data_IF_233298487247
#
_entry.id   IF_233298487247
#
_cell.length_a   1.000
_cell.length_b   1.000
_cell.length_c   1.000
_cell.angle_alpha   90.00
_cell.angle_beta   90.00
_cell.angle_gamma   90.00
#
_symmetry.space_group_name_H-M   'P 1'
#
loop_
_entity.id
_entity.type
_entity.pdbx_description
1 polymer ?
#
# COMPACT_ATOMS: atom_id res chain seq x y z
N UNK A 1 24.57 10.64 8.85
CA UNK A 1 25.04 9.37 9.17
C UNK A 1 24.60 8.54 7.48
N UNK A 2 25.51 7.90 7.00
CA UNK A 2 25.23 7.34 5.29
C UNK A 2 24.65 6.25 5.13
N UNK A 3 23.74 6.13 3.89
CA UNK A 3 23.23 4.83 3.67
C UNK A 3 23.62 3.62 3.75
N UNK A 4 25.30 3.51 3.67
CA UNK A 4 25.88 2.44 3.93
C UNK A 4 26.16 1.77 5.47
N UNK A 5 25.70 2.70 6.21
CA UNK A 5 25.53 1.77 8.04
C UNK A 5 24.37 1.07 8.02
N UNK A 6 23.20 1.10 7.06
CA UNK A 6 21.91 0.32 7.00
C UNK A 6 21.77 -0.62 6.31
N UNK A 7 23.13 -0.78 5.35
CA UNK A 7 23.02 -2.18 4.30
C UNK A 7 24.08 -3.14 5.57
N UNK A 8 25.11 -2.96 6.14
CA UNK A 8 25.58 -3.85 6.50
C UNK A 8 25.32 -4.25 7.81
N UNK A 9 24.10 -4.09 8.53
CA UNK A 9 23.94 -4.22 9.36
C UNK A 9 22.83 -5.51 10.32
N UNK A 10 22.23 -6.09 9.16
CA UNK A 10 21.09 -6.93 9.50
C UNK A 10 21.46 -8.58 8.75
N UNK A 11 22.16 -9.10 9.91
CA UNK A 11 22.41 -10.58 9.62
C UNK A 11 21.13 -11.63 9.72
N UNK A 12 19.66 -11.20 10.12
CA UNK A 12 18.26 -11.95 10.34
C UNK A 12 17.53 -10.94 10.09
N UNK A 13 17.10 -10.97 8.50
CA UNK A 13 15.79 -10.43 8.34
C UNK A 13 15.18 -11.59 8.71
N UNK A 14 14.26 -11.29 9.41
CA UNK A 14 13.33 -11.81 9.67
C UNK A 14 11.80 -12.25 8.57
N UNK A 15 12.59 -12.94 7.80
CA UNK A 15 11.37 -13.72 6.61
C UNK A 15 10.57 -14.80 7.80
N UNK A 16 9.29 -14.85 8.01
CA UNK A 16 8.62 -15.80 8.70
C UNK A 16 9.00 -17.24 8.18
N UNK A 17 9.74 -18.18 8.86
CA UNK A 17 9.83 -19.61 8.49
C UNK A 17 8.16 -19.98 7.90
N UNK A 18 7.18 -19.52 8.24
CA UNK A 18 6.17 -19.83 8.09
C UNK A 18 5.30 -19.32 6.74
N UNK A 19 6.10 -18.37 6.60
CA UNK A 19 5.34 -17.75 4.80
C UNK A 19 5.29 -18.96 4.06
N UNK A 20 5.97 -20.17 3.37
CA UNK A 20 5.22 -20.97 2.44
C UNK A 20 3.79 -21.73 3.05
N UNK A 21 3.84 -21.97 4.75
CA UNK A 21 2.72 -22.75 5.49
C UNK A 21 1.54 -22.06 5.33
N UNK A 22 2.08 -20.61 5.24
CA UNK A 22 0.77 -19.21 5.22
C UNK A 22 0.27 -19.11 3.72
N UNK A 23 0.88 -19.45 2.74
CA UNK A 23 0.66 -19.11 1.45
C UNK A 23 -0.66 -19.94 0.89
N UNK A 24 -1.02 -21.12 1.57
CA UNK A 24 -2.46 -21.76 1.09
C UNK A 24 -3.48 -20.60 2.30
N UNK A 25 -3.41 -20.82 3.36
CA UNK A 25 -3.68 -19.66 3.86
C UNK A 25 -4.34 -18.56 3.60
N UNK A 26 -3.24 -18.03 2.83
CA UNK A 26 -3.45 -16.52 2.28
C UNK A 26 -4.09 -16.51 1.05
N UNK A 27 -4.22 -17.70 -0.10
CA UNK A 27 -5.03 -17.85 -0.77
C UNK A 27 -6.71 -17.63 -0.55
N UNK A 28 -7.27 -18.34 0.77
CA UNK A 28 -8.55 -18.48 0.97
C UNK A 28 -9.00 -17.41 1.35
N UNK A 29 -8.05 -16.53 2.54
CA UNK A 29 -8.42 -15.42 3.18
C UNK A 29 -8.51 -13.79 2.24
N UNK A 30 -7.55 -13.87 0.81
CA UNK A 30 -8.24 -13.17 -0.31
C UNK A 30 -9.02 -13.56 -0.97
N UNK A 31 -9.27 -14.86 -1.34
CA UNK A 31 -10.66 -15.12 -2.02
C UNK A 31 -12.24 -14.85 -1.08
N UNK A 32 -12.04 -15.31 -0.05
CA UNK A 32 -13.29 -15.30 0.63
C UNK A 32 -13.45 -14.10 1.38
N UNK A 33 -12.55 -12.35 1.50
CA UNK A 33 -12.11 -11.82 1.71
C UNK A 33 -14.12 -11.12 1.49
N UNK A 34 -15.16 -10.50 1.69
CA UNK A 34 -15.93 -9.83 1.34
C UNK A 34 -15.45 -8.70 0.36
N UNK A 35 -14.63 -7.81 0.60
CA UNK A 35 -14.06 -6.79 0.32
C UNK A 35 -13.24 -7.12 -1.77
N UNK A 36 -13.20 -8.49 -1.61
CA UNK A 36 -12.64 -9.26 -3.00
C UNK A 36 -13.84 -9.48 -3.52
N UNK A 37 -14.67 -10.18 -2.89
CA UNK A 37 -16.08 -10.70 -3.83
C UNK A 37 -16.91 -9.43 -4.12
N UNK A 38 -16.79 -8.29 -2.88
CA UNK A 38 -17.50 -7.01 -3.59
C UNK A 38 -16.89 -6.67 -4.70
N UNK A 39 -15.77 -6.46 -4.77
CA UNK A 39 -14.64 -5.76 -5.73
C UNK A 39 -15.50 -6.47 -7.51
N UNK A 40 -15.54 -7.97 -7.25
CA UNK A 40 -16.00 -8.80 -8.65
C UNK A 40 -17.22 -7.92 -9.17
N UNK A 41 -18.35 -7.43 -8.34
CA UNK A 41 -19.10 -6.70 -8.86
C UNK A 41 -19.21 -5.35 -9.47
N UNK A 42 -18.28 -4.58 -9.35
CA UNK A 42 -17.73 -3.60 -9.80
C UNK A 42 -16.99 -3.77 -11.11
N UNK A 43 -16.43 -5.02 -11.23
CA UNK A 43 -15.63 -5.13 -12.24
C UNK A 43 -14.53 -3.97 -12.88
N UNK A 44 -13.47 -3.85 -12.07
CA UNK A 44 -12.51 -2.88 -11.90
C UNK A 44 -11.59 -3.23 -12.45
N UNK A 45 -10.26 -2.69 -13.50
CA UNK A 45 -9.28 -3.04 -13.89
C UNK A 45 -8.22 -2.91 -12.78
N UNK A 46 -8.25 -3.14 -11.11
CA UNK A 46 -7.63 -2.86 -10.17
C UNK A 46 -7.39 -4.44 -10.36
N UNK A 47 -7.84 -5.15 -10.45
CA UNK A 47 -7.72 -6.48 -10.48
C UNK A 47 -6.80 -7.14 -10.47
N UNK A 48 -6.25 -6.32 -12.18
CA UNK A 48 -4.40 -6.45 -12.71
C UNK A 48 -3.18 -5.72 -11.81
N UNK A 49 -4.21 -4.15 -11.46
CA UNK A 49 -2.43 -3.77 -10.61
C UNK A 49 -2.54 -5.04 -9.51
N UNK A 50 -3.56 -5.21 -8.88
CA UNK A 50 -3.40 -5.93 -7.48
C UNK A 50 -2.41 -7.60 -7.44
N UNK A 51 -3.02 -7.92 -9.28
CA UNK A 51 -2.47 -9.32 -8.86
C UNK A 51 -0.84 -8.78 -9.25
N UNK A 52 -0.35 -8.07 -10.09
CA UNK A 52 0.49 -7.67 -10.45
C UNK A 52 1.85 -7.28 -9.12
N UNK A 53 0.90 -6.51 -7.85
CA UNK A 53 1.69 -6.18 -6.97
C UNK A 53 1.76 -7.59 -6.09
N UNK A 54 0.71 -8.42 -6.07
CA UNK A 54 1.00 -9.89 -5.44
C UNK A 54 1.99 -10.78 -5.55
N UNK A 55 2.12 -10.50 -7.34
CA UNK A 55 3.49 -11.73 -8.13
C UNK A 55 4.50 -10.87 -7.49
N UNK A 56 4.70 -9.29 -7.62
CA UNK A 56 5.84 -8.77 -7.09
C UNK A 56 6.65 -8.88 -5.66
N UNK A 57 5.69 -8.72 -5.07
CA UNK A 57 6.26 -9.09 -3.47
C UNK A 57 5.95 -10.69 -3.42
N UNK A 58 5.44 -11.65 -3.83
CA UNK A 58 5.65 -13.25 -4.10
C UNK A 58 7.10 -14.00 -4.93
N UNK A 59 7.19 -13.44 -6.36
CA UNK A 59 8.38 -13.46 -6.67
C UNK A 59 9.76 -12.69 -5.55
N UNK A 60 10.11 -11.62 -5.21
CA UNK A 60 11.24 -11.15 -3.81
C UNK A 60 10.90 -11.71 -2.90
N UNK A 61 9.67 -12.25 -2.26
CA UNK A 61 10.19 -13.54 -1.41
C UNK A 61 10.98 -14.74 -1.67
N UNK A 62 10.86 -15.14 -2.71
CA UNK A 62 10.94 -16.33 -3.84
C UNK A 62 12.37 -16.01 -4.12
N UNK A 63 12.85 -14.76 -3.76
CA UNK A 63 14.77 -14.05 -4.18
C UNK A 63 14.57 -14.10 -5.69
N UNK A 64 13.38 -14.34 -6.79
CA UNK A 64 13.47 -14.10 -7.98
C UNK A 64 13.17 -12.77 -8.52
N UNK A 65 14.48 -11.48 -7.83
CA UNK A 65 14.50 -9.95 -8.09
C UNK A 65 14.03 -9.24 -9.48
N UNK A 66 14.42 -10.06 -10.27
CA UNK A 66 14.42 -9.65 -12.18
C UNK A 66 12.38 -9.57 -12.11
N UNK A 67 11.99 -10.80 -11.90
CA UNK A 67 10.16 -10.90 -11.98
C UNK A 67 9.64 -10.22 -10.93
N UNK A 68 10.18 -9.91 -9.96
CA UNK A 68 9.84 -8.94 -9.03
C UNK A 68 9.60 -7.03 -9.49
N UNK A 69 10.71 -6.99 -10.34
CA UNK A 69 11.02 -5.82 -10.51
C UNK A 69 10.15 -5.14 -12.00
N UNK A 70 9.94 -6.55 -12.81
CA UNK A 70 9.01 -6.32 -13.79
C UNK A 70 7.53 -6.44 -13.23
N UNK A 71 7.25 -7.43 -12.63
CA UNK A 71 6.14 -7.23 -12.12
C UNK A 71 5.26 -5.98 -11.19
N UNK A 72 6.25 -5.27 -10.68
CA UNK A 72 6.14 -4.24 -10.00
C UNK A 72 6.06 -2.97 -11.01
N UNK A 73 6.62 -3.15 -11.87
CA UNK A 73 6.81 -1.91 -13.39
C UNK A 73 5.78 -2.46 -13.84
N UNK A 74 5.05 -3.78 -14.59
CA UNK A 74 3.70 -3.59 -14.44
C UNK A 74 2.82 -2.51 -13.69
N UNK A 75 2.51 -3.36 -12.46
CA UNK A 75 1.68 -2.76 -11.51
C UNK A 75 1.83 -1.37 -11.11
N UNK A 76 3.03 -0.41 -11.82
CA UNK A 76 3.42 0.82 -11.53
C UNK A 76 2.95 1.59 -13.10
N UNK A 77 3.11 0.72 -14.12
CA UNK A 77 2.37 1.17 -15.55
C UNK A 77 0.66 1.44 -15.41
N UNK A 78 0.40 0.21 -14.69
CA UNK A 78 -0.77 0.41 -14.80
C UNK A 78 -2.01 1.44 -13.82
N UNK A 79 -1.19 1.80 -12.51
CA UNK A 79 -1.24 2.60 -11.70
C UNK A 79 0.03 3.55 -10.88
N UNK A 80 -0.23 4.97 -10.41
CA UNK A 80 1.21 5.67 -10.14
C UNK A 80 1.51 4.70 -8.82
N UNK A 81 0.55 4.63 -7.76
CA UNK A 81 1.42 4.36 -6.55
C UNK A 81 2.00 2.79 -6.35
N UNK A 82 1.95 1.81 -6.74
CA UNK A 82 2.92 0.95 -6.65
C UNK A 82 4.43 1.35 -6.78
N UNK A 83 4.61 2.34 -7.63
CA UNK A 83 5.75 3.01 -7.71
C UNK A 83 6.49 3.29 -6.26
N UNK A 84 5.74 3.32 -5.20
CA UNK A 84 6.43 3.45 -4.16
C UNK A 84 6.22 2.55 -2.96
N UNK A 85 6.10 1.12 -3.50
CA UNK A 85 6.43 0.09 -2.94
C UNK A 85 8.29 -0.36 -3.35
N UNK A 86 8.95 0.03 -4.30
CA UNK A 86 9.99 0.02 -5.06
C UNK A 86 10.92 -0.10 -3.78
N UNK A 87 11.14 0.70 -3.06
CA UNK A 87 12.07 0.70 -1.97
C UNK A 87 12.47 -0.22 -0.82
N UNK A 88 11.05 -0.39 -0.26
CA UNK A 88 11.30 -2.03 0.75
C UNK A 88 11.20 -3.24 -0.09
N UNK A 89 10.62 -3.07 -1.45
CA UNK A 89 10.72 -4.68 -2.23
C UNK A 89 12.62 -4.70 -2.49
N UNK A 90 13.06 -3.43 -2.86
CA UNK A 90 14.24 -3.89 -3.33
C UNK A 90 15.37 -4.53 -2.26
N UNK A 91 15.01 -3.68 -0.80
CA UNK A 91 15.71 -3.89 0.02
C UNK A 91 15.13 -5.15 0.73
N UNK A 92 14.34 -5.94 0.18
CA UNK A 92 14.38 -7.33 0.49
C UNK A 92 14.36 -8.27 -0.39
N UNK A 93 14.50 -8.00 -1.73
CA UNK A 93 15.23 -8.61 -3.00
C UNK A 93 16.85 -8.12 -2.17
N UNK A 94 17.25 -7.41 -2.10
CA UNK A 94 18.50 -7.51 -1.90
C UNK A 94 18.94 -8.36 -0.39
N UNK A 95 18.42 -8.37 0.57
CA UNK A 95 18.73 -8.96 1.80
C UNK A 95 18.83 -10.85 1.13
N UNK A 96 18.07 -11.62 0.40
CA UNK A 96 17.76 -12.59 -0.18
C UNK A 96 19.17 -12.65 -1.19
N UNK A 97 19.77 -11.60 -1.88
CA UNK A 97 20.76 -11.74 -2.19
C UNK A 97 22.19 -11.95 -1.10
N UNK A 98 22.61 -11.13 -0.47
CA UNK A 98 23.29 -11.30 0.51
C UNK A 98 23.32 -12.26 0.96
N UNK A 99 22.18 -13.02 1.73
CA UNK A 99 22.33 -14.41 2.53
C UNK A 99 23.25 -15.55 1.87
N UNK A 100 22.76 -15.20 0.10
CA UNK A 100 23.27 -16.13 -0.25
C UNK A 100 24.82 -16.27 -0.82
N UNK A 101 25.23 -14.70 -1.25
CA UNK A 101 26.82 -14.31 -1.80
C UNK A 101 27.33 -14.09 -0.56
N UNK A 102 28.66 -15.29 -0.67
CA UNK A 102 29.29 -14.90 0.61
C UNK A 102 30.61 -14.10 0.72
N UNK A 103 30.22 -13.18 -0.53
CA UNK A 103 30.98 -11.81 -0.31
C UNK A 103 30.63 -10.65 -0.64
N UNK A 104 30.99 -9.71 -0.18
CA UNK A 104 30.23 -8.18 0.39
C UNK A 104 29.74 -7.37 -0.80
N UNK A 105 28.40 -7.77 -1.23
CA UNK A 105 28.26 -7.11 -2.55
C UNK A 105 27.53 -6.01 -2.47
N UNK A 106 28.26 -4.90 -3.14
CA UNK A 106 27.73 -3.21 -2.82
C UNK A 106 25.89 -2.73 -2.83
N UNK A 107 25.45 -2.74 -1.66
CA UNK A 107 24.19 -2.20 -2.09
C UNK A 107 23.52 -1.32 -2.64
N UNK A 108 24.35 -0.09 -3.38
CA UNK A 108 24.38 0.47 -3.94
C UNK A 108 24.31 0.66 -5.16
N UNK A 109 25.14 -0.60 -5.95
CA UNK A 109 25.23 -1.40 -7.22
C UNK A 109 24.06 -2.47 -7.78
N UNK A 110 23.37 -2.96 -6.38
CA UNK A 110 22.33 -3.65 -6.35
C UNK A 110 20.88 -3.14 -6.97
N UNK A 111 20.83 -1.66 -5.76
CA UNK A 111 19.68 -1.22 -6.24
C UNK A 111 19.95 0.20 -7.13
N UNK A 112 21.07 0.12 -7.94
CA UNK A 112 21.20 1.00 -8.82
C UNK A 112 20.39 -0.20 -10.08
N UNK A 113 21.04 -1.27 -10.29
CA UNK A 113 21.07 -2.32 -11.38
C UNK A 113 19.24 -2.48 -11.33
N UNK A 114 18.26 -3.10 -10.30
CA UNK A 114 17.41 -3.37 -9.99
C UNK A 114 16.55 -1.92 -10.20
N UNK A 115 16.52 -0.43 -10.31
CA UNK A 115 16.07 0.33 -10.61
C UNK A 115 16.22 0.48 -12.05
N UNK A 116 17.39 0.47 -12.31
CA UNK A 116 17.34 0.10 -13.92
C UNK A 116 16.31 -0.47 -14.67
N UNK A 117 15.95 -1.80 -14.29
CA UNK A 117 15.10 -3.18 -14.68
C UNK A 117 13.91 -2.57 -14.62
N UNK A 118 13.29 -2.03 -13.30
CA UNK A 118 12.19 -1.33 -12.92
C UNK A 118 11.74 -0.19 -14.17
N UNK A 119 12.48 0.71 -14.34
CA UNK A 119 12.35 2.09 -15.08
C UNK A 119 12.59 1.18 -16.44
N UNK A 120 13.62 0.83 -17.01
CA UNK A 120 12.92 0.17 -18.49
C UNK A 120 12.04 -0.87 -19.06
N UNK A 121 11.29 -1.25 -17.43
CA UNK A 121 9.99 -2.07 -17.86
C UNK A 121 8.73 -0.84 -17.75
N UNK A 122 8.64 -0.08 -17.21
CA UNK A 122 7.77 0.81 -17.53
C UNK A 122 8.17 1.80 -18.52
N UNK A 123 9.70 2.36 -18.79
CA UNK A 123 9.73 2.70 -20.38
C UNK A 123 9.09 1.71 -21.36
N UNK A 124 9.43 0.14 -21.58
CA UNK A 124 8.95 -0.43 -22.45
C UNK A 124 7.59 -0.60 -22.87
N UNK A 125 6.45 -0.89 -21.97
CA UNK A 125 5.16 -0.41 -21.88
C UNK A 125 4.58 0.88 -21.76
N UNK A 126 5.02 2.17 -21.62
CA UNK A 126 4.91 3.22 -22.14
C UNK A 126 5.22 3.45 -24.33
N UNK A 127 6.23 3.21 -24.29
CA UNK A 127 6.89 2.87 -26.04
C UNK A 127 6.00 2.10 -26.67
N UNK A 128 5.31 0.42 -26.27
CA UNK A 128 4.24 -0.05 -26.87
C UNK A 128 2.60 0.90 -26.80
N UNK A 129 2.53 1.50 -25.67
CA UNK A 129 1.17 2.00 -25.70
C UNK A 129 1.45 3.38 -26.89
N UNK A 130 2.59 4.18 -26.91
CA UNK A 130 3.09 5.37 -27.71
C UNK A 130 2.19 4.61 -29.55
N UNK A 131 3.38 3.33 -29.54
CA UNK A 131 2.54 2.61 -30.77
C UNK A 131 0.92 2.15 -30.75
N UNK A 132 0.81 1.77 -29.78
CA UNK A 132 -0.84 1.60 -30.14
C UNK A 132 -1.17 2.39 -30.19
N UNK A 133 -1.32 4.11 -29.43
CA UNK A 133 -2.21 5.27 -29.94
C UNK A 133 -1.81 5.93 -30.89
N UNK A 134 -1.02 5.42 -31.97
CA UNK A 134 -1.35 6.06 -33.56
C UNK A 134 -0.03 6.79 -33.25
N UNK A 135 1.26 6.29 -32.41
CA UNK A 135 2.72 7.34 -32.12
C UNK A 135 2.38 8.64 -31.82
N UNK A 136 1.12 8.54 -30.91
CA UNK A 136 0.50 10.00 -29.79
C UNK A 136 1.34 9.61 -28.22
N UNK A 137 1.87 10.50 -27.83
CA UNK A 137 1.78 10.92 -25.82
C UNK A 137 0.92 11.20 -24.94
N UNK A 138 -0.49 11.89 -25.79
CA UNK A 138 -1.41 12.36 -25.73
C UNK A 138 -2.21 11.13 -24.33
N UNK A 139 -2.10 10.03 -24.36
CA UNK A 139 -2.44 9.17 -23.69
C UNK A 139 -2.05 9.29 -22.26
N UNK A 140 -0.71 9.98 -22.08
CA UNK A 140 0.17 9.73 -20.51
C UNK A 140 -1.13 11.65 -19.83
N UNK A 141 -1.33 12.54 -21.12
CA UNK A 141 -1.95 13.58 -20.01
C UNK A 141 -3.49 12.69 -19.51
N UNK A 142 -4.16 12.02 -20.24
CA UNK A 142 -5.38 11.36 -20.32
C UNK A 142 -4.94 10.17 -19.47
N UNK A 143 -4.33 9.58 -18.69
CA UNK A 143 -4.35 8.81 -18.02
C UNK A 143 -3.20 9.20 -16.86
N UNK A 144 -2.37 9.18 -16.93
CA UNK A 144 -1.71 9.23 -15.62
C UNK A 144 -1.92 11.18 -15.33
N UNK A 145 -1.91 11.88 -16.18
CA UNK A 145 -2.56 13.48 -16.11
C UNK A 145 -3.67 13.22 -14.94
N UNK A 146 -4.12 12.58 -15.43
CA UNK A 146 -5.48 12.60 -15.06
C UNK A 146 -5.77 12.20 -13.28
N UNK A 147 -5.08 11.16 -13.08
CA UNK A 147 -4.73 10.39 -11.77
C UNK A 147 -3.75 11.55 -10.80
N UNK A 148 -2.85 12.47 -11.46
CA UNK A 148 -2.02 13.91 -10.63
C UNK A 148 -2.81 14.53 -10.52
N UNK A 149 -3.20 15.16 -11.32
CA UNK A 149 -4.31 16.64 -11.44
C UNK A 149 -5.55 16.33 -10.63
N UNK A 150 -5.90 15.04 -10.52
CA UNK A 150 -7.26 14.81 -10.10
C UNK A 150 -8.10 15.73 -10.60
N UNK A 151 -8.65 15.98 -11.97
CA UNK A 151 -9.71 16.62 -12.40
C UNK A 151 -11.13 16.38 -12.37
N UNK A 152 -11.36 15.36 -12.07
CA UNK A 152 -12.59 14.62 -11.46
C UNK A 152 -12.90 14.46 -10.06
N UNK A 153 -13.74 15.02 -9.98
CA UNK A 153 -13.81 15.33 -7.80
C UNK A 153 -15.32 14.58 -8.20
N UNK A 154 -15.86 14.24 -8.87
CA UNK A 154 -16.87 13.05 -8.94
C UNK A 154 -16.91 12.28 -7.28
N UNK A 155 -18.21 11.85 -6.40
CA UNK A 155 -18.09 11.30 -5.44
C UNK A 155 -17.55 10.14 -5.22
N UNK A 156 -16.48 9.66 -5.02
CA UNK A 156 -15.86 8.15 -4.26
C UNK A 156 -15.53 8.43 -2.74
N UNK A 157 -14.98 6.94 -2.37
CA UNK A 157 -14.63 7.02 -1.16
C UNK A 157 -13.19 7.03 -0.52
N UNK A 158 -13.08 8.29 -1.33
CA UNK A 158 -11.42 8.81 -1.09
C UNK A 158 -11.54 10.35 0.02
N UNK A 159 -10.77 10.77 0.44
CA UNK A 159 -10.32 11.81 1.15
C UNK A 159 -10.37 13.31 0.08
N UNK A 160 -9.92 13.02 -0.72
CA UNK A 160 -9.43 14.18 -1.55
C UNK A 160 -10.71 14.98 -2.22
N UNK A 161 -11.93 14.52 -2.47
CA UNK A 161 -12.77 14.83 -3.90
C UNK A 161 -13.61 15.81 -3.36
N UNK A 162 -13.92 16.15 -2.24
CA UNK A 162 -14.91 16.86 -0.94
C UNK A 162 -13.13 17.77 -0.46
N UNK A 163 -12.66 18.04 -0.26
CA UNK A 163 -11.36 18.98 0.26
C UNK A 163 -11.16 19.60 -0.86
N UNK A 164 -11.05 18.82 -2.01
CA UNK A 164 -10.54 19.58 -3.24
C UNK A 164 -11.60 20.78 -4.28
N UNK A 165 -13.22 20.08 -3.95
CA UNK A 165 -14.27 20.93 -4.12
C UNK A 165 -14.44 22.41 -2.91
N UNK A 166 -14.02 21.65 -1.83
CA UNK A 166 -14.50 22.80 -1.22
C UNK A 166 -12.77 24.24 -0.94
N UNK A 167 -11.98 24.19 -1.84
CA UNK A 167 -11.00 24.67 -1.99
C UNK A 167 -10.74 26.13 -2.57
N UNK A 168 -10.32 26.99 -2.83
CA UNK A 168 -10.19 28.16 -4.06
C UNK A 168 -9.40 27.68 -4.54
N UNK A 169 -9.50 27.44 -6.10
CA UNK A 169 -8.53 26.92 -7.26
C UNK A 169 -7.36 27.53 -7.21
N UNK A 170 -7.05 29.23 -6.70
CA UNK A 170 -5.41 29.35 -7.11
C UNK A 170 -5.04 28.38 -5.67
N UNK A 171 -5.16 27.73 -4.55
CA UNK A 171 -4.61 27.31 -4.07
C UNK A 171 -4.49 25.22 -4.34
N UNK A 172 -5.93 24.81 -5.12
CA UNK A 172 -5.55 23.86 -5.65
C UNK A 172 -4.41 22.77 -5.95
N UNK A 173 -3.61 23.71 -6.85
CA UNK A 173 -2.11 22.95 -6.99
C UNK A 173 -1.44 22.71 -5.99
N UNK A 174 -1.33 23.73 -4.99
CA UNK A 174 -0.08 23.27 -3.60
C UNK A 174 -1.11 22.61 -3.17
N UNK A 175 -2.27 22.24 -2.95
CA UNK A 175 -2.79 21.12 -1.75
C UNK A 175 -2.71 19.62 -2.70
N UNK A 176 -2.91 19.73 -3.74
CA UNK A 176 -2.34 18.62 -4.60
C UNK A 176 -1.06 18.10 -4.25
N UNK A 177 -0.09 19.29 -4.13
CA UNK A 177 1.79 19.15 -3.91
C UNK A 177 0.95 18.22 -2.51
N UNK A 178 0.50 18.86 -1.40
CA UNK A 178 0.64 18.56 -0.20
C UNK A 178 -0.02 16.98 -0.13
N UNK A 179 -0.72 16.39 -0.52
CA UNK A 179 -1.35 15.21 -0.09
C UNK A 179 -0.35 14.27 -1.59
N UNK A 180 -0.34 14.28 -2.04
CA UNK A 180 1.18 13.40 -2.93
C UNK A 180 2.19 13.33 -1.90
N UNK A 181 3.19 14.73 -1.22
CA UNK A 181 3.80 14.33 -0.38
C UNK A 181 3.43 13.90 1.09
N UNK A 182 2.52 14.02 1.55
CA UNK A 182 1.91 13.35 2.55
C UNK A 182 2.26 11.71 2.33
N UNK A 183 1.39 11.12 0.77
CA UNK A 183 1.58 9.66 1.00
C UNK A 183 2.71 9.15 0.20
N UNK A 184 3.76 9.82 -0.09
CA UNK A 184 5.14 9.79 -0.27
C UNK A 184 5.97 9.63 0.92
N UNK A 185 5.62 10.12 1.67
CA UNK A 185 6.35 10.79 2.90
C UNK A 185 6.54 9.84 3.88
N UNK A 186 5.76 8.98 3.72
CA UNK A 186 5.28 7.98 5.10
C UNK A 186 6.49 6.28 4.06
N UNK A 187 6.88 6.58 3.07
CA UNK A 187 8.03 5.73 2.30
C UNK A 187 9.01 5.66 2.68
N UNK A 188 9.87 6.21 2.94
CA UNK A 188 10.89 6.70 3.91
C UNK A 188 10.99 6.49 5.20
N UNK A 189 10.12 6.90 5.91
CA UNK A 189 10.24 6.95 7.08
C UNK A 189 10.08 5.18 7.79
N UNK A 190 8.88 4.64 6.88
CA UNK A 190 8.56 2.90 7.41
C UNK A 190 9.84 2.31 7.09
N UNK A 191 10.46 2.77 5.84
CA UNK A 191 11.40 1.75 5.32
C UNK A 191 12.85 1.92 6.00
N UNK A 192 12.29 2.76 6.83
CA UNK A 192 14.51 2.94 7.37
C UNK A 192 14.09 2.19 8.57
N UNK A 193 12.74 2.99 9.29
CA UNK A 193 12.25 2.19 10.74
C UNK A 193 11.90 0.88 10.54
N UNK A 194 11.60 0.05 9.98
CA UNK A 194 10.82 -1.59 9.76
C UNK A 194 11.71 -2.13 8.69
N UNK A 195 13.31 -1.48 9.18
CA UNK A 195 14.22 -2.14 7.64
C UNK A 195 14.28 -3.53 7.87
N UNK A 196 14.49 -4.47 9.08
CA UNK A 196 13.89 -5.85 9.62
C UNK A 196 12.71 -6.35 9.09
N UNK A 197 12.05 -5.55 8.57
CA UNK A 197 10.53 -6.74 8.30
C UNK A 197 10.32 -5.42 6.94
N UNK A 198 10.82 -5.71 5.79
CA UNK A 198 10.17 -5.15 4.24
C UNK A 198 9.10 -5.55 4.10
N UNK A 199 8.50 -6.79 3.86
CA UNK A 199 7.46 -7.06 3.67
C UNK A 199 6.30 -6.48 4.91
N UNK A 200 6.28 -5.90 6.14
CA UNK A 200 5.15 -5.43 6.65
C UNK A 200 5.25 -3.53 6.53
N UNK A 201 6.59 -3.38 5.96
CA UNK A 201 6.46 -1.84 5.04
C UNK A 201 5.56 -1.53 4.18
N UNK A 202 5.73 -3.15 3.20
CA UNK A 202 4.92 -3.24 1.68
C UNK A 202 3.19 -3.52 2.39
N UNK A 203 3.06 -4.15 3.64
CA UNK A 203 1.75 -4.21 4.24
C UNK A 203 1.23 -2.64 4.65
N UNK A 204 1.90 -2.27 5.30
CA UNK A 204 1.44 -0.87 5.92
C UNK A 204 1.45 0.39 4.44
N UNK A 205 2.13 0.28 3.64
CA UNK A 205 2.20 1.00 2.51
C UNK A 205 0.73 0.79 1.82
N UNK A 206 0.64 -0.40 1.63
CA UNK A 206 -0.50 -0.94 0.97
C UNK A 206 -2.15 -0.60 1.59
N UNK A 207 -1.87 -0.28 2.97
CA UNK A 207 -3.18 0.50 3.61
C UNK A 207 -3.14 1.35 3.78
N UNK A 208 -2.04 2.39 3.80
CA UNK A 208 -2.24 3.83 3.62
C UNK A 208 -1.96 4.16 1.94
N UNK A 209 -1.97 3.46 1.32
CA UNK A 209 -2.77 3.95 -0.63
C UNK A 209 -3.91 3.33 -0.33
N UNK A 210 -4.73 2.61 0.72
CA UNK A 210 -6.60 2.69 0.66
C UNK A 210 -6.84 3.44 1.27
N UNK A 211 -6.18 4.31 2.50
CA UNK A 211 -6.46 5.94 2.96
C UNK A 211 -6.76 6.75 2.00
N UNK A 212 -5.41 7.17 1.68
CA UNK A 212 -4.99 8.55 1.51
C UNK A 212 -4.50 8.93 -0.23
N UNK A 213 -4.56 7.60 -0.79
CA UNK A 213 -4.62 7.72 -2.90
C UNK A 213 -5.94 8.57 -3.03
N UNK A 214 -6.11 8.90 -4.14
CA UNK A 214 -6.96 10.12 -4.46
C UNK A 214 -8.05 9.32 -4.78
N UNK A 215 -8.33 8.34 -5.54
CA UNK A 215 -9.65 7.35 -5.72
C UNK A 215 -9.36 5.97 -5.41
N UNK A 216 -9.71 5.48 -3.90
CA UNK A 216 -9.55 4.70 -3.32
C UNK A 216 -10.75 3.41 -3.45
N UNK A 217 -10.47 2.27 -3.99
CA UNK A 217 -10.83 1.25 -4.03
C UNK A 217 -11.21 0.45 -3.05
N UNK A 218 -12.30 0.10 -3.29
CA UNK A 218 -12.86 -1.74 -1.85
C UNK A 218 -11.90 -2.48 -1.99
N UNK A 219 -11.09 -2.93 -3.50
CA UNK A 219 -10.26 -3.67 -3.90
C UNK A 219 -9.04 -3.43 -2.83
N UNK A 220 -8.56 -2.21 -2.60
CA UNK A 220 -7.08 -1.63 -1.97
C UNK A 220 -7.36 -2.41 -0.65
N UNK A 221 -8.45 -2.08 0.27
CA UNK A 221 -8.59 -2.19 0.99
C UNK A 221 -8.86 -4.35 1.51
N UNK A 222 -9.22 -4.92 0.45
CA UNK A 222 -9.00 -6.26 0.57
C UNK A 222 -7.61 -6.75 0.05
N UNK A 223 -7.10 -6.29 -0.67
CA UNK A 223 -5.00 -6.46 -0.84
C UNK A 223 -4.45 -6.12 0.98
N UNK A 224 -4.87 -4.93 1.39
CA UNK A 224 -4.16 -4.78 2.67
C UNK A 224 -4.52 -5.76 3.86
N UNK A 225 -5.74 -5.93 3.86
CA UNK A 225 -6.40 -6.58 4.69
C UNK A 225 -6.37 -8.44 4.74
N UNK A 226 -5.81 -8.88 3.21
CA UNK A 226 -5.52 -10.12 2.93
C UNK A 226 -3.34 -10.17 3.42
N UNK A 227 -3.04 -9.38 3.31
CA UNK A 227 -2.13 -9.02 3.81
C UNK A 227 -1.42 -8.86 5.18
N UNK A 228 -2.43 -8.18 5.83
CA UNK A 228 -2.32 -8.10 7.60
C UNK A 228 -2.64 -9.47 8.08
N UNK A 229 -3.11 -10.44 7.37
CA UNK A 229 -3.51 -11.82 8.38
C UNK A 229 -2.07 -12.84 7.78
N UNK A 230 -1.01 -11.98 7.37
CA UNK A 230 0.12 -12.98 7.38
C UNK A 230 0.61 -12.46 8.89
N UNK A 231 0.46 -11.53 9.44
CA UNK A 231 0.57 -11.44 10.57
C UNK A 231 -0.05 -11.54 11.86
N UNK A 232 -1.10 -12.59 12.07
CA UNK A 232 -1.86 -13.00 12.90
C UNK A 232 -1.24 -12.99 13.98
N UNK A 233 -0.19 -13.27 14.43
CA UNK A 233 0.65 -13.52 15.21
C UNK A 233 0.82 -12.29 16.22
N UNK A 234 0.84 -10.39 15.54
CA UNK A 234 0.49 -9.51 16.22
C UNK A 234 -0.92 -9.23 16.67
N UNK A 235 -1.82 -9.96 16.32
CA UNK A 235 -3.10 -9.35 16.61
C UNK A 235 -3.60 -9.70 18.31
N UNK A 236 -2.68 -10.23 19.10
CA UNK A 236 -3.17 -9.94 20.57
C UNK A 236 -2.79 -8.84 20.83
N UNK A 237 -1.30 -8.23 20.55
CA UNK A 237 -0.78 -7.20 20.94
C UNK A 237 -1.83 -5.98 20.08
N UNK A 238 -2.45 -6.04 19.27
CA UNK A 238 -3.08 -5.03 18.45
C UNK A 238 -4.37 -4.39 20.08
N UNK A 239 -4.40 -2.69 20.02
CA UNK A 239 -5.29 -2.55 21.31
C UNK A 239 -6.52 -2.02 20.71
N UNK A 240 -6.61 -2.07 19.47
CA UNK A 240 -7.96 -0.81 18.56
C UNK A 240 -8.82 -1.60 18.04
N UNK A 241 -8.54 -2.96 17.54
CA UNK A 241 -8.97 -3.86 16.43
C UNK A 241 -10.59 -3.67 16.78
N UNK A 242 -11.13 -3.94 17.62
CA UNK A 242 -12.38 -3.85 18.23
C UNK A 242 -13.34 -2.58 17.68
N UNK A 243 -13.02 -1.43 18.03
CA UNK A 243 -12.93 0.38 17.36
C UNK A 243 -12.89 -0.08 15.77
N UNK A 244 -11.64 -0.02 15.60
CA UNK A 244 -11.93 -0.16 13.67
C UNK A 244 -12.36 -0.70 13.19
N UNK A 245 -12.62 -1.92 13.43
CA UNK A 245 -13.51 -3.14 12.71
C UNK A 245 -14.91 -2.67 12.86
N UNK A 246 -15.45 -1.66 14.40
CA UNK A 246 -16.71 -2.11 14.22
C UNK A 246 -16.69 -0.77 13.62
N UNK A 247 -15.72 0.50 13.46
CA UNK A 247 -16.15 1.43 12.21
C UNK A 247 -16.14 1.39 11.00
N UNK A 248 -15.51 -0.02 10.51
CA UNK A 248 -15.28 -0.37 9.32
C UNK A 248 -16.57 -1.10 8.86
N UNK A 249 -17.06 -2.14 9.61
CA UNK A 249 -18.14 -2.40 9.41
C UNK A 249 -19.58 -1.30 9.55
N UNK A 250 -19.80 -0.40 10.42
CA UNK A 250 -20.51 0.17 10.21
C UNK A 250 -20.36 1.46 8.93
N UNK A 251 -19.05 2.07 8.53
CA UNK A 251 -19.16 2.54 7.40
C UNK A 251 -19.49 1.73 6.43
N UNK A 252 -19.02 0.46 5.91
CA UNK A 252 -19.28 -0.32 4.54
C UNK A 252 -20.80 -0.51 4.81
N UNK A 253 -22.29 -0.23 6.02
CA UNK A 253 -23.18 -0.67 5.83
C UNK A 253 -24.04 0.48 5.75
N UNK A 254 -23.14 2.11 6.18
CA UNK A 254 -23.93 2.86 6.20
C UNK A 254 -23.43 3.94 4.23
N UNK A 255 -22.52 3.85 4.29
CA UNK A 255 -21.86 4.38 3.03
C UNK A 255 -22.77 4.52 1.55
N UNK A 256 -23.69 2.88 1.40
CA UNK A 256 -24.30 3.00 0.17
C UNK A 256 -25.39 3.59 0.42
N UNK A 257 -25.96 3.67 1.72
CA UNK A 257 -27.21 3.87 2.30
C UNK A 257 -27.47 5.65 1.98
N UNK A 258 -26.03 6.08 2.49
CA UNK A 258 -25.87 7.94 2.46
C UNK A 258 -25.56 8.05 1.16
N UNK A 259 -25.20 7.35 0.59
CA UNK A 259 -24.81 7.67 -1.21
C UNK A 259 -26.18 7.59 -1.87
N UNK A 260 -26.85 6.25 -1.74
CA UNK A 260 -28.29 6.84 -2.27
C UNK A 260 -29.34 7.44 -1.86
N UNK A 261 -29.07 7.81 -0.72
CA UNK A 261 -29.88 8.83 0.07
C UNK A 261 -29.68 10.49 -0.84
N UNK A 262 -28.31 10.72 -0.78
CA UNK A 262 -28.17 11.66 -1.59
C UNK A 262 -27.93 11.58 -3.49
N UNK A 263 -28.08 10.74 -3.75
CA UNK A 263 -27.49 10.70 -5.93
C UNK A 263 -29.35 10.47 -5.63
N UNK A 264 -29.77 9.28 -5.28
CA UNK A 264 -30.90 9.00 -6.20
C UNK A 264 -32.29 9.33 -5.28
N UNK A 265 -32.84 9.41 -3.74
CA UNK A 265 -33.59 9.95 -3.35
C UNK A 265 -33.62 11.12 -3.14
N UNK A 266 -32.49 12.01 -2.72
CA UNK A 266 -32.45 13.68 -2.55
C UNK A 266 -32.80 13.92 -1.44
N UNK A 267 -33.15 13.11 -0.50
CA UNK A 267 -33.56 13.08 0.77
C UNK A 267 -32.37 13.17 1.74
N UNK A 268 -30.66 13.08 1.26
CA UNK A 268 -29.94 12.98 1.56
C UNK A 268 -28.60 14.54 1.01
N UNK A 269 -27.95 14.66 1.82
CA UNK A 269 -26.95 15.66 1.42
C UNK A 269 -25.41 14.96 1.42
N UNK A 270 -24.61 16.00 0.38
CA UNK A 270 -22.93 15.67 0.40
C UNK A 270 -22.08 14.99 1.63
N UNK A 271 -22.62 16.08 2.53
CA UNK A 271 -22.08 15.94 3.67
C UNK A 271 -22.32 14.63 4.74
N UNK A 272 -23.30 13.83 4.94
CA UNK A 272 -23.71 12.54 5.25
C UNK A 272 -22.56 11.51 4.55
N UNK A 273 -22.49 11.33 3.17
CA UNK A 273 -21.93 10.55 2.75
C UNK A 273 -20.48 10.91 2.71
N UNK A 274 -20.02 12.34 3.26
CA UNK A 274 -18.34 12.77 2.94
C UNK A 274 -18.24 12.17 4.25
N UNK A 275 -18.83 12.59 5.47
CA UNK A 275 -18.60 11.94 6.79
C UNK A 275 -18.63 10.85 6.96
N UNK A 276 -19.16 9.93 6.31
CA UNK A 276 -19.42 8.17 6.48
C UNK A 276 -17.67 7.64 5.48
N UNK A 277 -17.29 8.41 4.31
CA UNK A 277 -16.06 8.07 4.04
C UNK A 277 -15.03 8.75 5.14
N UNK A 278 -15.37 9.41 5.48
CA UNK A 278 -14.40 10.12 6.97
C UNK A 278 -13.98 8.72 8.23
N UNK A 279 -15.25 8.28 8.54
CA UNK A 279 -15.21 7.34 9.57
C UNK A 279 -15.05 5.88 8.61
N UNK A 280 -14.79 5.56 7.44
CA UNK A 280 -14.31 4.77 6.97
C UNK A 280 -12.51 4.59 6.84
N UNK A 281 -11.61 5.86 6.31
CA UNK A 281 -10.30 6.35 6.74
C UNK A 281 -10.23 5.94 8.18
N UNK A 282 -10.95 6.73 8.56
CA UNK A 282 -10.36 6.77 10.39
C UNK A 282 -10.50 5.60 11.04
N UNK A 283 -11.29 4.54 10.38
CA UNK A 283 -11.04 2.82 10.91
C UNK A 283 -10.21 2.41 10.37
N UNK A 284 -9.61 2.22 9.22
CA UNK A 284 -8.29 2.20 8.05
C UNK A 284 -7.49 2.91 8.46
N UNK A 285 -7.43 3.85 9.33
CA UNK A 285 -6.48 4.64 9.96
C UNK A 285 -5.72 4.59 11.08
N UNK A 286 -6.59 3.81 11.93
CA UNK A 286 -6.78 3.27 13.40
C UNK A 286 -5.97 1.74 13.01
N UNK A 287 -6.29 0.99 11.81
CA UNK A 287 -5.74 -0.20 12.04
C UNK A 287 -4.89 -0.45 11.65
N UNK A 288 -4.17 0.21 10.99
CA UNK A 288 -2.67 0.32 9.93
C UNK A 288 -2.08 1.05 11.31
N UNK A 289 -2.07 2.13 11.98
CA UNK A 289 -1.78 2.15 13.31
C UNK A 289 -1.60 1.19 14.15
N UNK A 290 -2.50 0.78 14.72
CA UNK A 290 -2.46 -0.17 15.56
C UNK A 290 -1.42 -1.63 15.23
N UNK A 291 -1.83 -2.02 14.12
CA UNK A 291 -0.90 -2.66 13.12
C UNK A 291 0.72 -2.77 13.50
N UNK A 292 0.64 -1.44 13.12
CA UNK A 292 2.12 -1.22 12.86
C UNK A 292 2.46 -0.57 14.74
N UNK A 293 1.86 -0.44 15.66
CA UNK A 293 2.44 -0.28 16.92
C UNK A 293 2.47 -1.86 17.20
N UNK A 294 1.93 -2.71 17.00
CA UNK A 294 1.93 -4.00 17.52
C UNK A 294 3.06 -4.62 17.05
N UNK A 295 3.70 -4.50 15.66
CA UNK A 295 4.58 -5.52 14.94
C UNK A 295 6.35 -4.52 16.26
N UNK A 296 5.86 -3.34 16.48
CA UNK A 296 6.60 -2.76 17.26
C UNK A 296 6.79 -3.51 18.39
N UNK A 297 6.04 -3.59 18.85
CA UNK A 297 6.01 -3.84 20.23
C UNK A 297 6.56 -5.51 19.92
N UNK A 298 5.88 -6.13 19.35
CA UNK A 298 6.46 -7.71 19.23
C UNK A 298 8.30 -7.45 18.55
N UNK A 299 8.71 -6.43 17.62
CA UNK A 299 10.07 -6.20 17.76
C UNK A 299 10.46 -5.90 19.17
N UNK A 300 10.28 -5.35 20.26
CA UNK A 300 10.46 -4.49 21.15
C UNK A 300 10.41 -5.99 22.21
N UNK A 301 9.55 -6.67 22.23
CA UNK A 301 9.69 -7.74 23.03
C UNK A 301 10.60 -9.47 22.69
N UNK A 302 10.72 -8.88 21.46
CA UNK A 302 12.03 -10.12 20.80
C UNK A 302 13.51 -9.50 21.60
N UNK A 303 13.65 -7.97 21.53
CA UNK A 303 15.00 -7.73 21.20
C UNK A 303 14.95 -8.03 23.42
N UNK A 304 13.97 -7.43 24.07
CA UNK A 304 14.11 -7.80 25.35
C UNK A 304 13.07 -8.58 26.15
N UNK A 305 13.50 -9.55 26.01
CA UNK A 305 12.58 -10.56 26.38
C UNK A 305 12.40 -10.46 28.49
N UNK A 306 13.04 -9.73 29.06
CA UNK A 306 12.57 -9.33 30.37
C UNK A 306 11.35 -8.10 30.53
N UNK A 307 11.11 -7.36 29.39
CA UNK A 307 9.87 -6.67 29.27
C UNK A 307 8.50 -7.35 28.65
N UNK A 308 8.66 -8.93 28.04
CA UNK A 308 7.47 -8.96 27.82
C UNK A 308 6.22 -9.38 28.87
N UNK A 309 5.21 -8.86 28.24
CA UNK A 309 3.67 -8.26 28.87
C UNK A 309 3.83 -7.45 30.01
N UNK A 310 5.01 -6.88 29.87
CA UNK A 310 4.90 -5.16 30.82
C UNK A 310 4.13 -4.26 29.66
N UNK A 311 3.27 -2.85 30.63
CA UNK A 311 3.01 -2.16 29.28
C UNK A 311 4.26 -1.66 28.89
N UNK A 312 4.34 -0.86 27.50
CA UNK A 312 4.87 -0.08 27.15
C UNK A 312 4.39 1.64 27.67
N UNK A 313 5.08 2.07 28.53
CA UNK A 313 4.97 3.38 29.05
C UNK A 313 5.42 4.40 28.17
N UNK A 314 5.13 4.96 27.44
CA UNK A 314 5.15 5.95 26.58
C UNK A 314 5.79 6.98 27.84
N UNK A 315 7.02 7.48 27.30
CA UNK A 315 8.06 8.36 28.18
C UNK A 315 7.84 9.34 27.05
#
# INVERSE_FOLDING_TARGET
MGWHSYCGGVRHTIVPANIYLASNDYISRYLFNPFTIATCLGRPTTAFTNSAIIYAISNAIAGRSVNSMLALGLASYLSVYPALLFPPLVLLCYDHYISKVKSGGSCVSYVASHSLIFVADIAGFLVISYGVTGYSWDFISATYGAHLLVPDLTPNAGLWWYFLIEIFDPFREFFLGVFWLHLASYVGGLTIRLRRQPLFVMTCLLGIFAIFKPYPGISDVSIYLSFLTLYRHIFPLMRYTFLSVSALLYASLLGPIFYHLWIYAGSGNANFFYAITLVWSLGLSILVADSLYAVLRDEWDEERPEVRGKEARQI
#
